data_IF_662134506382
#
_entry.id   IF_662134506382
#
_cell.length_a   1.000
_cell.length_b   1.000
_cell.length_c   1.000
_cell.angle_alpha   90.00
_cell.angle_beta   90.00
_cell.angle_gamma   90.00
#
_symmetry.space_group_name_H-M   'P 1'
#
loop_
_entity.id
_entity.type
_entity.pdbx_description
1 polymer ?
#
# COMPACT_ATOMS: atom_id res chain seq x y z
N UNK A 1 -20.26 -18.88 6.52
CA UNK A 1 -19.73 -19.98 6.34
C UNK A 1 -20.42 -21.37 7.75
N UNK A 2 -20.40 -22.13 7.32
CA UNK A 2 -20.56 -23.67 8.40
C UNK A 2 -19.04 -24.07 8.03
N UNK A 3 -19.22 -24.64 9.25
CA UNK A 3 -17.51 -25.46 9.51
C UNK A 3 -17.07 -26.48 8.42
N UNK A 4 -16.24 -26.77 8.23
CA UNK A 4 -15.69 -27.75 7.23
C UNK A 4 -16.26 -27.25 5.13
N UNK A 5 -16.41 -26.24 5.11
CA UNK A 5 -17.47 -25.68 3.99
C UNK A 5 -16.34 -24.53 3.67
N UNK A 6 -15.55 -24.95 2.04
CA UNK A 6 -15.07 -24.13 1.34
C UNK A 6 -16.45 -23.43 0.67
N UNK A 7 -16.51 -21.84 0.24
CA UNK A 7 -17.08 -21.44 -0.23
C UNK A 7 -16.59 -20.31 -1.56
N UNK A 8 -16.85 -20.37 -2.67
CA UNK A 8 -16.08 -19.13 -3.42
C UNK A 8 -17.21 -18.27 -3.93
N UNK A 9 -16.51 -16.77 -3.51
CA UNK A 9 -17.25 -16.04 -3.94
C UNK A 9 -16.97 -15.13 -5.61
N UNK A 10 -17.31 -15.69 -6.63
CA UNK A 10 -16.66 -14.89 -7.77
C UNK A 10 -16.40 -13.70 -7.90
N UNK A 11 -17.27 -12.29 -7.61
CA UNK A 11 -17.14 -10.89 -7.62
C UNK A 11 -17.30 -10.23 -6.35
N UNK A 12 -16.41 -11.02 -5.23
CA UNK A 12 -16.64 -10.18 -4.10
C UNK A 12 -16.39 -8.68 -3.90
N UNK A 13 -17.19 -7.89 -3.54
CA UNK A 13 -16.64 -6.79 -3.46
C UNK A 13 -16.22 -6.29 -2.16
N UNK A 14 -16.95 -6.87 -1.56
CA UNK A 14 -16.48 -6.78 -0.16
C UNK A 14 -16.47 -7.98 0.82
N UNK A 15 -15.95 -7.99 2.19
CA UNK A 15 -16.30 -9.01 2.69
C UNK A 15 -16.28 -8.83 4.83
N UNK A 16 -17.00 -9.41 5.64
CA UNK A 16 -17.14 -8.44 6.69
C UNK A 16 -17.45 -9.83 7.67
N UNK A 17 -16.45 -9.65 8.78
CA UNK A 17 -16.38 -10.14 10.23
C UNK A 17 -16.93 -9.98 11.06
N UNK A 18 -18.31 -10.44 12.07
CA UNK A 18 -18.35 -9.55 13.20
C UNK A 18 -17.45 -9.64 14.40
N UNK A 19 -17.25 -8.45 15.35
CA UNK A 19 -16.14 -8.75 16.14
C UNK A 19 -14.84 -8.26 15.68
N UNK A 20 -14.52 -8.37 14.45
CA UNK A 20 -12.97 -8.34 13.72
C UNK A 20 -12.86 -6.79 13.52
N UNK A 21 -13.61 -6.78 12.34
CA UNK A 21 -13.67 -6.06 10.94
C UNK A 21 -14.16 -6.08 9.52
N UNK A 22 -13.78 -5.72 8.48
CA UNK A 22 -13.82 -5.81 7.18
C UNK A 22 -12.89 -5.98 5.97
N UNK A 23 -13.16 -6.37 4.28
CA UNK A 23 -12.23 -6.36 3.85
C UNK A 23 -13.16 -5.42 2.24
N UNK A 24 -12.25 -4.69 1.51
CA UNK A 24 -12.68 -3.86 0.76
C UNK A 24 -12.01 -4.60 -0.87
N UNK A 25 -12.66 -5.20 -2.19
CA UNK A 25 -12.08 -5.77 -3.12
C UNK A 25 -12.32 -4.46 -4.24
N UNK A 26 -11.55 -3.59 -4.39
CA UNK A 26 -11.41 -2.32 -5.29
C UNK A 26 -11.74 -3.29 -6.90
N UNK A 27 -12.95 -2.96 -7.69
CA UNK A 27 -13.46 -3.78 -8.92
C UNK A 27 -13.89 -5.17 -8.80
N UNK A 28 -13.81 -5.61 -7.28
CA UNK A 28 -13.95 -7.02 -6.54
C UNK A 28 -13.12 -8.23 -7.31
N UNK A 29 -13.20 -9.30 -6.82
CA UNK A 29 -12.41 -10.57 -6.47
C UNK A 29 -12.89 -12.09 -6.72
N UNK A 30 -12.32 -12.79 -6.98
CA UNK A 30 -12.66 -14.29 -6.92
C UNK A 30 -12.31 -14.29 -5.41
N UNK A 31 -13.49 -14.67 -4.35
CA UNK A 31 -12.81 -14.49 -3.17
C UNK A 31 -12.92 -16.49 -2.85
N UNK A 32 -11.96 -16.91 -2.49
CA UNK A 32 -12.09 -18.19 -1.28
C UNK A 32 -12.33 -17.76 0.02
N UNK A 33 -12.93 -18.69 1.00
CA UNK A 33 -13.51 -18.61 1.94
C UNK A 33 -13.34 -20.07 2.71
N UNK A 34 -12.95 -20.22 3.98
CA UNK A 34 -13.05 -21.24 4.23
C UNK A 34 -12.97 -21.04 5.74
N UNK A 35 -14.20 -22.17 6.77
CA UNK A 35 -14.37 -21.56 8.19
C UNK A 35 -14.27 -23.00 8.37
N UNK A 36 -12.90 -23.52 9.49
CA UNK A 36 -13.04 -24.54 10.00
C UNK A 36 -12.03 -24.42 11.98
N UNK A 37 -12.04 -25.47 12.28
CA UNK A 37 -11.75 -25.90 13.44
C UNK A 37 -10.79 -26.80 12.99
N UNK A 38 -9.20 -26.17 13.75
CA UNK A 38 -7.99 -26.93 13.41
C UNK A 38 -7.51 -27.22 15.18
N UNK A 39 -7.02 -28.32 15.11
CA UNK A 39 -6.20 -28.74 16.21
C UNK A 39 -4.78 -28.55 16.16
N UNK A 40 -3.91 -28.51 17.01
CA UNK A 40 -2.74 -28.97 17.27
C UNK A 40 -2.39 -28.49 18.56
N UNK A 41 -0.69 -28.40 18.78
CA UNK A 41 -0.16 -28.44 19.98
C UNK A 41 0.97 -27.57 19.57
N UNK A 42 1.53 -27.24 20.79
CA UNK A 42 2.80 -26.33 20.70
C UNK A 42 3.91 -27.20 20.33
N UNK A 43 4.04 -28.02 21.09
CA UNK A 43 4.74 -29.15 20.16
C UNK A 43 5.24 -29.41 18.84
N UNK A 44 3.77 -29.05 17.86
CA UNK A 44 3.99 -29.38 16.56
C UNK A 44 4.84 -28.28 15.78
N UNK A 45 4.98 -27.41 16.16
CA UNK A 45 6.07 -26.30 15.44
C UNK A 45 7.30 -25.87 16.52
N UNK A 46 7.30 -26.64 17.76
CA UNK A 46 8.22 -26.91 18.55
C UNK A 46 8.68 -28.12 19.71
N UNK A 47 9.90 -28.85 19.18
CA UNK A 47 10.37 -29.87 19.83
C UNK A 47 9.98 -30.22 21.34
N UNK A 48 10.57 -29.14 22.22
CA UNK A 48 10.30 -28.97 23.47
C UNK A 48 9.26 -28.51 23.93
N UNK A 49 7.87 -28.02 23.13
CA UNK A 49 6.70 -27.89 23.50
C UNK A 49 5.95 -28.78 23.67
N UNK A 50 4.83 -28.27 24.89
CA UNK A 50 3.67 -28.79 25.58
C UNK A 50 3.12 -29.52 24.23
N UNK A 51 2.55 -30.59 24.34
CA UNK A 51 2.06 -31.46 23.12
C UNK A 51 0.61 -31.28 23.37
N UNK A 52 0.35 -30.73 24.89
CA UNK A 52 -1.39 -30.91 24.81
C UNK A 52 -2.43 -29.94 23.48
N UNK A 53 -2.93 -30.76 23.21
CA UNK A 53 -3.71 -30.30 21.91
C UNK A 53 -4.74 -29.54 22.05
N UNK A 54 -4.42 -28.10 21.38
CA UNK A 54 -5.40 -27.09 21.89
C UNK A 54 -6.65 -27.09 20.09
N UNK A 55 -7.97 -26.81 20.31
CA UNK A 55 -8.29 -27.10 19.51
C UNK A 55 -9.10 -24.97 18.83
N UNK A 56 -8.86 -24.87 17.85
CA UNK A 56 -9.23 -23.18 17.13
C UNK A 56 -10.11 -22.97 16.06
N UNK A 57 -11.23 -22.16 16.15
CA UNK A 57 -11.94 -21.85 15.10
C UNK A 57 -10.99 -20.89 13.58
N UNK A 58 -10.68 -21.23 12.58
CA UNK A 58 -10.22 -19.87 11.91
C UNK A 58 -11.21 -19.37 10.85
N UNK A 59 -11.39 -18.55 10.10
CA UNK A 59 -12.02 -17.80 9.29
C UNK A 59 -10.63 -17.28 7.98
N UNK A 60 -10.79 -17.92 6.90
CA UNK A 60 -9.21 -18.06 6.07
C UNK A 60 -10.22 -17.47 4.58
N UNK A 61 -9.57 -16.01 4.19
CA UNK A 61 -10.00 -15.54 2.91
C UNK A 61 -8.83 -15.26 2.09
N UNK A 62 -8.85 -15.76 1.06
CA UNK A 62 -7.67 -15.79 0.19
C UNK A 62 -8.13 -15.73 -1.09
N UNK A 63 -7.32 -15.70 -2.29
CA UNK A 63 -7.17 -15.45 -3.60
C UNK A 63 -6.57 -16.01 -4.36
N UNK A 64 -6.87 -17.16 -5.11
CA UNK A 64 -6.80 -18.11 -5.68
C UNK A 64 -5.90 -17.81 -7.77
N UNK A 65 -4.37 -17.35 -7.73
CA UNK A 65 -4.08 -16.56 -8.86
C UNK A 65 -3.87 -18.21 -9.56
N UNK A 66 -4.29 -19.52 -9.19
CA UNK A 66 -3.95 -20.82 -10.42
C UNK A 66 -2.20 -21.42 -10.24
N UNK A 67 -2.28 -22.15 -10.87
CA UNK A 67 -0.76 -22.76 -11.30
C UNK A 67 -0.34 -21.85 -11.94
N UNK A 68 1.11 -21.65 -11.74
CA UNK A 68 2.04 -20.81 -13.21
C UNK A 68 1.73 -19.53 -13.08
N UNK A 69 0.85 -18.80 -12.46
CA UNK A 69 0.92 -16.83 -12.83
C UNK A 69 2.04 -16.31 -13.12
N UNK A 70 1.48 -15.75 -14.50
CA UNK A 70 2.23 -14.75 -15.33
C UNK A 70 1.68 -13.89 -14.50
N UNK A 71 2.11 -12.48 -14.21
CA UNK A 71 1.71 -10.71 -13.75
C UNK A 71 0.35 -11.01 -12.85
N UNK A 72 -0.10 -12.20 -12.28
CA UNK A 72 -1.13 -11.77 -11.57
C UNK A 72 -0.86 -11.10 -10.41
N UNK A 73 -1.96 -10.11 -10.27
CA UNK A 73 -2.34 -9.05 -9.16
C UNK A 73 -3.35 -9.01 -8.52
N UNK A 74 -3.13 -8.88 -6.93
CA UNK A 74 -4.36 -8.35 -6.35
C UNK A 74 -4.30 -6.90 -5.45
N UNK A 75 -5.50 -6.68 -5.19
CA UNK A 75 -5.75 -5.47 -4.27
C UNK A 75 -6.47 -5.49 -3.59
N UNK A 76 -6.66 -4.98 -2.67
CA UNK A 76 -7.75 -5.16 -0.62
C UNK A 76 -7.35 -3.36 -0.28
N UNK A 77 -8.27 -3.44 0.64
CA UNK A 77 -8.17 -2.66 1.88
C UNK A 77 -8.69 -3.40 3.06
N UNK A 78 -7.88 -3.70 3.99
CA UNK A 78 -7.98 -3.67 5.41
C UNK A 78 -9.16 -2.92 6.15
N UNK A 79 -9.83 -2.70 6.51
CA UNK A 79 -10.77 -1.81 7.66
C UNK A 79 -10.98 -2.83 9.26
N UNK A 80 -9.65 -2.58 10.25
CA UNK A 80 -9.98 -3.63 11.13
C UNK A 80 -11.25 -2.59 12.19
N UNK A 81 -11.62 -3.55 12.54
CA UNK A 81 -12.94 -2.74 13.95
C UNK A 81 -13.90 -2.54 13.07
N UNK A 82 -14.24 -1.68 11.38
CA UNK A 82 -15.42 -1.50 11.09
C UNK A 82 -16.39 -2.41 11.06
N UNK A 83 -17.83 -1.87 11.47
CA UNK A 83 -18.94 -2.27 11.10
C UNK A 83 -19.21 -2.28 9.87
N UNK A 84 -20.47 -3.88 9.59
CA UNK A 84 -20.74 -4.01 8.19
C UNK A 84 -21.00 -3.05 7.57
N UNK A 85 -22.24 -2.02 8.11
CA UNK A 85 -22.44 -1.01 7.43
C UNK A 85 -21.23 -0.30 6.43
N UNK A 86 -19.92 0.60 7.51
CA UNK A 86 -19.38 0.75 6.99
C UNK A 86 -18.24 0.25 5.90
N UNK A 87 -18.06 -1.13 6.22
CA UNK A 87 -17.40 -1.76 4.99
C UNK A 87 -18.17 -1.53 3.49
N UNK A 88 -19.16 -2.19 4.00
CA UNK A 88 -20.28 -1.89 2.61
C UNK A 88 -20.27 -0.61 1.86
N UNK A 89 -20.34 0.45 2.71
CA UNK A 89 -20.69 2.12 2.32
C UNK A 89 -18.83 2.62 1.44
N UNK A 90 -17.83 2.12 2.18
CA UNK A 90 -16.71 1.69 1.62
C UNK A 90 -16.67 1.34 -0.17
N UNK A 91 -17.24 -0.17 -0.04
CA UNK A 91 -16.74 -0.56 -1.29
C UNK A 91 -17.94 -0.04 -2.31
N UNK A 92 -19.06 1.04 -1.87
CA UNK A 92 -19.68 1.13 -2.90
C UNK A 92 -19.31 2.77 -3.28
N UNK A 93 -18.26 3.51 -2.61
CA UNK A 93 -17.62 4.80 -2.75
C UNK A 93 -16.60 4.20 -3.79
N UNK A 94 -16.57 4.56 -5.32
CA UNK A 94 -15.73 4.48 -5.92
C UNK A 94 -14.59 6.01 -6.04
N UNK A 95 -15.08 7.23 -5.52
CA UNK A 95 -14.04 8.05 -5.55
C UNK A 95 -12.87 8.08 -4.27
N UNK A 96 -13.00 7.51 -3.37
CA UNK A 96 -12.03 7.20 -2.10
C UNK A 96 -10.77 6.93 -2.50
N UNK A 97 -10.49 6.19 -3.63
CA UNK A 97 -9.19 5.62 -4.04
C UNK A 97 -9.12 5.68 -5.69
N UNK A 98 -8.10 6.20 -6.23
CA UNK A 98 -7.43 5.84 -7.38
C UNK A 98 -6.28 5.20 -7.22
N UNK A 99 -5.89 4.25 -8.33
CA UNK A 99 -4.82 3.05 -8.52
C UNK A 99 -3.96 3.53 -9.61
N UNK A 100 -2.98 4.57 -10.04
CA UNK A 100 -2.66 5.09 -10.67
C UNK A 100 -1.71 3.85 -11.37
N UNK A 101 -1.25 3.04 -10.98
CA UNK A 101 -0.31 1.58 -10.93
C UNK A 101 -0.44 0.72 -10.25
N UNK A 102 -0.45 -0.87 -10.68
CA UNK A 102 -0.59 -1.95 -10.21
C UNK A 102 0.37 -2.53 -10.48
N UNK A 103 1.39 -2.73 -11.18
CA UNK A 103 2.54 -4.00 -12.07
C UNK A 103 4.18 -3.75 -11.03
N UNK A 104 4.65 -4.74 -12.29
CA UNK A 104 5.85 -5.26 -11.40
C UNK A 104 6.96 -4.19 -11.17
N UNK A 105 6.68 -3.02 -11.82
CA UNK A 105 7.61 -1.71 -12.05
C UNK A 105 7.07 -0.51 -11.44
N UNK A 106 6.10 -0.72 -10.68
CA UNK A 106 5.88 0.35 -9.65
C UNK A 106 3.69 0.23 -9.50
N UNK A 107 3.61 0.40 -8.07
CA UNK A 107 2.44 0.20 -7.39
C UNK A 107 2.24 2.02 -6.50
N UNK A 108 1.11 2.12 -6.82
CA UNK A 108 0.84 3.79 -6.74
C UNK A 108 -0.56 3.84 -6.09
N UNK A 109 -1.19 4.34 -4.97
CA UNK A 109 -2.53 4.50 -4.85
C UNK A 109 -2.47 6.07 -4.59
N UNK A 110 -3.91 6.76 -4.87
CA UNK A 110 -4.03 8.15 -4.60
C UNK A 110 -5.29 8.33 -3.45
N UNK A 111 -5.35 8.53 -2.52
CA UNK A 111 -6.98 8.99 -1.61
C UNK A 111 -6.81 10.41 -1.08
N UNK A 112 -7.81 10.93 -2.14
CA UNK A 112 -8.17 12.42 -2.34
C UNK A 112 -8.52 13.19 -1.41
N UNK A 113 -9.68 12.30 -0.55
CA UNK A 113 -9.66 12.99 0.42
C UNK A 113 -8.92 13.03 1.94
N UNK A 114 -7.70 13.16 1.63
CA UNK A 114 -6.81 12.33 2.59
C UNK A 114 -5.33 13.84 1.90
N UNK A 115 -5.58 14.17 0.63
CA UNK A 115 -4.72 14.69 -0.02
C UNK A 115 -3.26 13.53 -0.41
N UNK A 116 -3.15 12.62 -0.45
CA UNK A 116 -2.22 11.33 -0.01
C UNK A 116 -2.20 10.79 -1.52
N UNK A 117 -0.94 10.83 -2.12
CA UNK A 117 -0.30 10.06 -3.06
C UNK A 117 0.75 8.98 -2.44
N UNK A 118 0.46 7.91 -2.80
CA UNK A 118 2.02 7.23 -2.05
C UNK A 118 1.98 5.93 -3.51
N UNK A 119 3.70 6.29 -3.74
CA UNK A 119 4.19 5.04 -5.00
C UNK A 119 5.47 4.17 -4.34
N UNK A 120 5.46 3.08 -4.76
CA UNK A 120 6.46 2.75 -4.90
C UNK A 120 7.37 2.21 -6.08
N UNK A 121 8.20 2.73 -6.86
CA UNK A 121 9.24 2.01 -7.40
C UNK A 121 9.77 1.19 -7.32
N UNK A 122 9.42 0.18 -8.25
CA UNK A 122 10.37 -1.11 -8.05
C UNK A 122 11.57 -0.83 -9.03
N UNK A 123 11.41 -0.07 -10.28
CA UNK A 123 12.32 0.02 -10.91
C UNK A 123 11.97 1.47 -11.30
N UNK A 124 13.35 2.32 -12.11
CA UNK A 124 13.60 3.92 -12.04
C UNK A 124 11.75 3.46 -13.21
N UNK A 125 11.31 5.02 -13.17
CA UNK A 125 10.28 5.03 -13.97
C UNK A 125 9.42 6.13 -13.99
N UNK A 126 7.67 6.58 -14.35
CA UNK A 126 6.91 7.45 -14.12
C UNK A 126 5.82 6.78 -13.35
N UNK A 127 5.13 7.60 -12.57
CA UNK A 127 3.55 7.08 -12.09
C UNK A 127 3.35 8.41 -11.30
N UNK A 128 1.53 8.90 -11.43
CA UNK A 128 1.29 9.56 -10.86
C UNK A 128 2.02 11.09 -10.84
N UNK A 129 2.74 11.47 -11.74
CA UNK A 129 3.15 12.52 -12.29
C UNK A 129 4.47 12.72 -11.22
N UNK A 130 5.07 11.68 -11.32
CA UNK A 130 6.56 11.62 -10.48
C UNK A 130 6.99 10.88 -11.34
N UNK A 131 8.49 10.89 -11.72
CA UNK A 131 9.40 10.40 -11.85
C UNK A 131 10.86 10.01 -11.16
N UNK A 132 11.40 8.58 -10.68
CA UNK A 132 12.40 7.92 -9.92
C UNK A 132 13.40 7.85 -10.84
N UNK A 133 14.59 8.24 -10.64
CA UNK A 133 15.64 7.24 -11.31
C UNK A 133 16.25 5.93 -10.69
N UNK A 134 15.11 5.69 -9.85
CA UNK A 134 15.98 4.60 -9.50
C UNK A 134 14.63 4.06 -8.17
N UNK A 135 14.62 2.93 -7.78
CA UNK A 135 13.94 2.45 -6.39
C UNK A 135 13.69 3.36 -5.91
N UNK A 136 11.99 3.14 -5.30
CA UNK A 136 12.28 4.13 -4.10
C UNK A 136 10.70 4.19 -3.81
N UNK A 137 10.63 4.48 -2.23
CA UNK A 137 9.39 4.65 -2.01
C UNK A 137 9.15 6.25 -1.37
N UNK A 138 8.05 6.81 -2.41
CA UNK A 138 7.38 7.96 -2.48
C UNK A 138 6.22 8.52 -1.48
N UNK A 139 6.34 9.37 -0.89
CA UNK A 139 4.48 9.95 -0.09
C UNK A 139 4.75 11.34 -0.31
N UNK A 140 3.46 11.59 -1.01
CA UNK A 140 3.33 12.92 -0.79
C UNK A 140 1.66 13.48 -0.06
N UNK A 141 2.31 14.36 1.03
CA UNK A 141 1.03 14.45 2.13
C UNK A 141 0.85 16.33 1.36
N UNK A 142 -0.57 16.33 0.76
CA UNK A 142 -1.03 17.56 0.33
C UNK A 142 -2.05 18.72 1.53
N UNK A 143 -1.70 19.66 2.13
CA UNK A 143 -2.28 20.58 2.76
C UNK A 143 -2.39 21.66 2.45
N UNK A 144 -3.96 22.16 2.38
CA UNK A 144 -4.26 23.58 1.80
C UNK A 144 -2.99 23.80 0.76
N UNK A 145 -2.40 24.85 1.05
CA UNK A 145 -1.75 25.25 0.01
C UNK A 145 0.06 24.77 -0.27
N UNK A 146 0.30 24.15 0.98
CA UNK A 146 1.36 23.20 1.01
C UNK A 146 1.32 21.73 0.86
N UNK A 147 2.58 21.24 0.50
CA UNK A 147 3.06 19.71 1.10
C UNK A 147 3.74 18.99 1.27
N UNK A 148 3.36 18.00 2.28
CA UNK A 148 4.83 16.98 2.51
C UNK A 148 5.43 16.48 1.92
N UNK A 149 6.63 16.04 1.29
CA UNK A 149 6.74 14.89 0.49
C UNK A 149 7.92 13.98 0.99
N UNK A 150 8.11 12.93 1.21
CA UNK A 150 8.77 11.83 1.71
C UNK A 150 9.43 10.96 0.60
N UNK A 151 10.32 10.85 1.12
CA UNK A 151 11.41 9.95 -0.29
C UNK A 151 12.22 8.93 0.31
N UNK A 152 12.88 7.44 0.03
CA UNK A 152 13.34 6.56 0.74
C UNK A 152 13.56 5.82 -0.40
N UNK A 153 14.88 5.24 0.24
CA UNK A 153 15.26 3.95 -0.34
C UNK A 153 15.33 2.48 -0.10
N UNK A 154 14.61 2.00 -0.29
CA UNK A 154 14.27 0.22 0.40
C UNK A 154 15.07 -0.34 0.05
N UNK A 155 16.05 -0.57 -0.99
CA UNK A 155 16.68 -1.30 -1.74
C UNK A 155 18.48 -0.93 -0.99
N UNK A 156 18.02 -0.07 -0.19
CA UNK A 156 19.64 0.58 0.78
C UNK A 156 20.62 0.64 -0.45
N UNK A 157 20.89 1.02 -1.07
CA UNK A 157 21.92 0.71 -2.04
C UNK A 157 22.90 1.63 -2.25
N UNK A 158 22.41 3.24 -1.74
CA UNK A 158 23.00 4.35 -1.30
C UNK A 158 23.59 5.10 -1.95
N UNK A 159 23.48 4.73 -3.58
CA UNK A 159 23.27 5.42 -4.26
C UNK A 159 22.16 6.85 -4.85
N UNK A 160 22.78 8.00 -5.04
CA UNK A 160 21.81 8.90 -5.27
C UNK A 160 20.79 8.64 -6.04
N UNK A 161 19.45 9.50 -5.73
CA UNK A 161 18.19 9.23 -6.22
C UNK A 161 17.72 10.54 -6.68
N UNK A 162 17.86 10.24 -8.20
CA UNK A 162 17.33 11.82 -8.72
C UNK A 162 15.41 11.35 -9.13
N UNK A 163 14.93 12.79 -7.81
CA UNK A 163 12.85 12.35 -8.41
C UNK A 163 13.01 13.58 -8.75
N UNK A 164 11.77 13.50 -9.94
CA UNK A 164 11.07 14.78 -10.50
C UNK A 164 9.39 14.57 -9.70
N UNK A 165 9.11 15.66 -9.43
CA UNK A 165 7.43 15.72 -9.50
C UNK A 165 6.99 17.31 -10.36
N UNK A 166 6.51 16.26 -11.40
CA UNK A 166 5.35 17.33 -12.56
C UNK A 166 4.40 18.21 -11.84
N UNK A 167 4.74 19.16 -11.28
CA UNK A 167 3.88 19.95 -10.28
C UNK A 167 4.17 21.22 -9.78
N UNK A 168 3.38 22.07 -10.35
CA UNK A 168 3.96 23.77 -10.00
C UNK A 168 4.30 23.80 -8.32
N UNK A 169 5.68 23.84 -8.10
CA UNK A 169 5.71 24.45 -6.76
C UNK A 169 6.63 25.43 -6.87
N UNK A 170 6.04 26.76 -5.64
CA UNK A 170 6.60 27.97 -5.26
C UNK A 170 7.88 27.92 -5.09
N UNK A 171 8.24 27.21 -4.03
CA UNK A 171 9.31 27.17 -3.48
C UNK A 171 9.37 25.84 -2.26
N UNK A 172 10.57 25.34 -1.93
CA UNK A 172 11.04 24.16 -0.66
C UNK A 172 11.08 25.27 0.17
N UNK A 173 10.15 24.94 1.36
CA UNK A 173 9.96 25.56 2.47
C UNK A 173 10.91 25.35 3.89
N UNK A 174 11.34 23.55 3.63
CA UNK A 174 12.34 23.12 4.61
C UNK A 174 12.47 21.47 3.89
N UNK A 175 13.70 21.33 3.88
CA UNK A 175 14.17 19.93 3.70
C UNK A 175 15.52 19.23 4.28
N UNK A 176 14.93 17.97 4.36
CA UNK A 176 16.31 17.14 5.21
C UNK A 176 17.79 17.43 4.51
N UNK A 177 18.87 16.90 5.54
CA UNK A 177 20.30 17.40 4.70
C UNK A 177 20.73 16.71 3.38
N UNK A 178 20.14 15.21 3.86
CA UNK A 178 20.00 14.46 2.11
C UNK A 178 19.72 15.31 0.93
N UNK A 179 18.24 16.26 1.05
CA UNK A 179 18.33 16.20 0.08
C UNK A 179 18.57 17.66 -0.68
N UNK A 180 19.30 17.59 -1.85
CA UNK A 180 19.50 18.21 -2.85
C UNK A 180 18.25 19.46 -3.92
N UNK A 181 17.98 20.31 -3.35
CA UNK A 181 16.68 21.16 -4.48
C UNK A 181 17.46 21.18 -5.74
N UNK A 182 16.70 20.85 -7.10
CA UNK A 182 17.88 21.03 -7.99
C UNK A 182 16.73 22.23 -9.00
N UNK A 183 15.87 22.20 -8.69
CA UNK A 183 15.01 23.27 -9.18
C UNK A 183 13.39 23.15 -8.65
N UNK A 184 12.94 24.38 -8.66
CA UNK A 184 11.27 24.26 -8.45
C UNK A 184 10.68 25.47 -9.49
N UNK A 185 8.95 25.73 -9.33
CA UNK A 185 8.62 26.24 -10.48
C UNK A 185 7.86 25.26 -11.09
N UNK A 186 7.90 25.29 -12.56
CA UNK A 186 6.64 24.35 -13.49
C UNK A 186 6.45 22.37 -12.73
N UNK A 187 7.95 22.45 -12.40
CA UNK A 187 8.03 21.08 -11.76
C UNK A 187 8.82 21.37 -10.93
N UNK A 188 8.89 20.34 -9.61
CA UNK A 188 10.30 20.45 -8.71
C UNK A 188 10.78 19.09 -9.26
N UNK A 189 12.39 18.99 -8.89
CA UNK A 189 13.33 18.00 -8.60
C UNK A 189 14.31 17.96 -7.61
N UNK A 190 14.44 16.94 -7.33
CA UNK A 190 15.70 16.51 -5.81
C UNK A 190 16.24 15.96 -6.40
N UNK A 191 17.67 15.71 -5.72
CA UNK A 191 18.81 15.01 -5.61
C UNK A 191 18.60 14.67 -3.98
N UNK A 192 18.16 13.25 -3.55
CA UNK A 192 18.75 11.91 -2.81
C UNK A 192 20.29 11.49 -2.36
N UNK A 193 20.78 12.31 -1.18
CA UNK A 193 22.35 11.42 -1.20
C UNK A 193 22.22 11.35 -0.01
N UNK A 194 23.87 10.39 0.56
CA UNK A 194 23.81 9.79 1.63
C UNK A 194 23.29 8.53 1.79
N UNK A 195 24.12 7.25 1.95
CA UNK A 195 23.70 5.66 2.90
C UNK A 195 22.36 6.14 3.26
N UNK A 196 20.83 6.14 2.77
CA UNK A 196 19.94 6.32 4.10
C UNK A 196 19.54 5.57 5.23
N UNK A 197 20.61 3.63 4.47
CA UNK A 197 19.91 2.69 5.24
C UNK A 197 18.51 2.30 5.13
N UNK A 198 17.68 3.13 4.24
CA UNK A 198 16.15 2.89 4.42
C UNK A 198 14.81 4.15 5.50
N UNK A 199 16.02 4.82 5.86
CA UNK A 199 15.55 6.15 5.94
C UNK A 199 14.32 6.90 5.11
N UNK A 200 13.37 7.27 5.95
CA UNK A 200 12.88 8.44 5.05
C UNK A 200 13.26 10.00 5.33
N UNK A 201 13.50 10.44 3.92
CA UNK A 201 14.17 11.89 4.21
C UNK A 201 12.60 12.50 3.34
N UNK A 202 12.49 13.56 4.58
CA UNK A 202 11.21 14.83 4.07
C UNK A 202 11.55 16.16 3.49
N UNK A 203 10.53 16.64 2.63
CA UNK A 203 10.63 18.06 2.70
C UNK A 203 9.32 18.50 2.62
N UNK A 204 9.06 20.46 2.76
CA UNK A 204 7.90 20.69 3.01
C UNK A 204 8.06 21.92 1.69
N UNK A 205 6.95 21.56 1.29
CA UNK A 205 6.64 22.66 -0.57
C UNK A 205 5.68 23.15 -0.16
N UNK A 206 5.74 24.85 -0.51
CA UNK A 206 4.49 25.86 -1.38
C UNK A 206 4.20 25.57 -2.68
N UNK A 207 3.15 25.13 -2.30
CA UNK A 207 2.36 24.97 -4.18
C UNK A 207 2.11 26.51 -5.11
N UNK A 208 1.97 26.06 -5.88
CA UNK A 208 1.74 26.96 -7.35
C UNK A 208 -0.18 27.25 -7.06
N UNK A 209 -0.40 27.79 -7.10
CA UNK A 209 -1.93 28.07 -7.79
C UNK A 209 -2.18 27.55 -8.92
#
# INVERSE_FOLDING_TARGET
ATPGRRTVVPHARWAHLAGHGGYVFPGGTRLDISREDRTGSWRDINADGDPTPLTRRYLTLWQDHGTDPDGASYRYLLMPGADRRTVAARAADHGWLEVPANDEHRQAVRIPSLGVTAINFWRPGSCAGFTAGGPAGVLLRREGRGATLCVADPARTGAALDLRWDHPVRAVTAADPAIEVLGTGPALRLRITGGTAGATHRCALSLGG
#
